data_IF_897603934005
#
_entry.id   IF_897603934005
#
_cell.length_a   1.000
_cell.length_b   1.000
_cell.length_c   1.000
_cell.angle_alpha   90.00
_cell.angle_beta   90.00
_cell.angle_gamma   90.00
#
_symmetry.space_group_name_H-M   'P 1'
#
loop_
_entity.id
_entity.type
_entity.pdbx_description
1 polymer ?
#
# COMPACT_ATOMS: atom_id res chain seq x y z
N UNK A 1 16.92 -9.64 -11.46
CA UNK A 1 15.90 -9.33 -11.24
C UNK A 1 16.01 -8.08 -9.27
N UNK A 2 15.84 -6.97 -10.01
CA UNK A 2 16.26 -5.96 -8.72
C UNK A 2 14.72 -5.57 -8.44
N UNK A 3 14.91 -5.56 -7.15
CA UNK A 3 13.52 -4.57 -6.35
C UNK A 3 13.90 -3.24 -5.96
N UNK A 4 12.58 -2.41 -6.06
CA UNK A 4 12.96 -0.87 -6.46
C UNK A 4 13.60 -0.32 -5.04
N UNK A 5 13.54 -0.78 -4.48
CA UNK A 5 13.65 -0.36 -2.55
C UNK A 5 15.33 -0.52 -2.69
N UNK A 6 15.95 -2.04 -2.65
CA UNK A 6 17.28 -1.90 -2.21
C UNK A 6 18.20 -1.34 -2.69
N UNK A 7 18.10 -0.73 -3.86
CA UNK A 7 19.27 0.40 -3.98
C UNK A 7 18.65 1.71 -3.78
N UNK A 8 19.94 2.18 -3.17
CA UNK A 8 20.02 3.54 -2.78
C UNK A 8 19.85 4.49 -3.41
N UNK A 9 18.53 4.59 -4.56
CA UNK A 9 18.45 5.46 -5.87
C UNK A 9 17.29 6.33 -5.14
N UNK A 10 17.76 7.57 -4.63
CA UNK A 10 16.32 8.00 -4.35
C UNK A 10 15.79 8.25 -5.71
N UNK A 11 14.11 7.70 -5.81
CA UNK A 11 13.78 8.11 -6.65
C UNK A 11 12.89 9.76 -7.25
N UNK A 12 12.94 10.31 -8.26
CA UNK A 12 12.41 11.19 -8.90
C UNK A 12 10.99 11.12 -8.28
N UNK A 13 10.10 13.08 -8.36
CA UNK A 13 8.67 12.99 -7.86
C UNK A 13 7.96 12.14 -8.70
N UNK A 14 8.59 12.28 -10.46
CA UNK A 14 7.97 12.02 -11.53
C UNK A 14 8.10 10.29 -11.36
N UNK A 15 9.51 9.65 -10.85
CA UNK A 15 9.59 8.14 -11.25
C UNK A 15 8.28 7.57 -9.85
N UNK A 16 8.37 8.09 -8.72
CA UNK A 16 7.48 7.82 -7.75
C UNK A 16 6.29 7.79 -7.97
N UNK A 17 5.88 8.85 -8.96
CA UNK A 17 4.41 8.87 -9.04
C UNK A 17 4.03 7.80 -10.51
N UNK A 18 4.94 7.63 -11.13
CA UNK A 18 5.10 6.64 -11.92
C UNK A 18 4.39 5.07 -11.68
N UNK A 19 5.54 4.47 -11.23
CA UNK A 19 5.27 3.38 -10.30
C UNK A 19 4.03 3.09 -9.19
N UNK A 20 3.94 4.66 -8.43
CA UNK A 20 2.54 4.33 -7.77
C UNK A 20 1.54 3.94 -8.54
N UNK A 21 1.35 4.62 -9.74
CA UNK A 21 0.01 4.86 -10.34
C UNK A 21 -0.27 3.46 -11.45
N UNK A 22 0.87 2.36 -11.33
CA UNK A 22 1.08 1.11 -11.75
C UNK A 22 0.53 0.18 -10.67
N UNK A 23 0.95 0.74 -9.50
CA UNK A 23 0.68 -0.47 -8.32
C UNK A 23 -0.63 -0.20 -8.11
N UNK A 24 -1.55 1.20 -8.28
CA UNK A 24 -2.48 1.68 -8.37
C UNK A 24 -3.27 0.66 -9.48
N UNK A 25 -3.02 0.81 -10.20
CA UNK A 25 -3.79 0.17 -11.63
C UNK A 25 -4.29 -1.49 -11.53
N UNK A 26 -2.97 -2.17 -10.80
CA UNK A 26 -3.09 -3.65 -10.71
C UNK A 26 -3.63 -3.89 -9.78
N UNK A 27 -3.98 -2.69 -8.35
CA UNK A 27 -4.87 -3.13 -7.54
C UNK A 27 -5.86 -3.17 -7.79
N UNK A 28 -6.11 -2.26 -8.27
CA UNK A 28 -7.62 -1.67 -8.90
C UNK A 28 -8.20 -3.25 -9.46
N UNK A 29 -7.57 -3.36 -10.55
CA UNK A 29 -7.70 -4.23 -11.12
C UNK A 29 -8.37 -5.64 -10.21
N UNK A 30 -7.64 -6.01 -9.77
CA UNK A 30 -7.73 -7.35 -8.68
C UNK A 30 -9.01 -7.37 -8.08
N UNK A 31 -8.83 -6.38 -7.82
CA UNK A 31 -10.70 -5.44 -6.36
C UNK A 31 -11.56 -5.67 -7.31
N UNK A 32 -11.29 -5.30 -8.52
CA UNK A 32 -12.57 -5.63 -9.83
C UNK A 32 -12.99 -6.68 -10.07
N UNK A 33 -11.60 -7.40 -9.51
CA UNK A 33 -12.34 -9.06 -9.38
C UNK A 33 -12.03 -9.94 -8.57
N UNK A 34 -12.63 -9.11 -7.57
CA UNK A 34 -12.86 -9.49 -5.94
C UNK A 34 -11.75 -9.97 -5.37
N UNK A 35 -10.89 -10.17 -5.81
CA UNK A 35 -9.25 -10.37 -5.22
C UNK A 35 -8.80 -9.51 -4.44
N UNK A 36 -8.20 -9.99 -3.59
CA UNK A 36 -7.12 -8.99 -2.05
C UNK A 36 -5.88 -9.84 -2.05
N UNK A 37 -5.06 -8.70 -2.68
CA UNK A 37 -3.69 -9.23 -2.30
C UNK A 37 -3.06 -9.41 -1.31
N UNK A 38 -3.35 -8.96 -0.40
CA UNK A 38 -2.79 -9.25 1.13
C UNK A 38 -1.18 -9.13 1.30
N UNK A 39 -0.60 -8.82 0.56
CA UNK A 39 1.23 -9.28 0.71
C UNK A 39 1.63 -8.00 -0.06
N UNK A 40 1.28 -6.69 0.06
CA UNK A 40 2.05 -5.68 -0.98
C UNK A 40 3.31 -5.13 -0.60
N UNK A 41 3.96 -5.28 -1.03
CA UNK A 41 5.85 -5.26 -0.27
C UNK A 41 7.09 -4.70 -0.96
N UNK A 42 8.03 -4.04 -0.77
CA UNK A 42 8.94 -3.42 -1.81
C UNK A 42 9.52 -5.15 -2.73
N UNK A 43 10.21 -6.45 -1.60
CA UNK A 43 10.41 -7.73 -2.16
C UNK A 43 9.23 -8.17 -3.00
N UNK A 44 7.93 -7.92 -3.21
CA UNK A 44 6.96 -8.30 -4.63
C UNK A 44 6.74 -7.31 -5.95
N UNK A 45 7.11 -6.09 -5.56
CA UNK A 45 7.29 -5.05 -6.43
C UNK A 45 8.47 -5.18 -7.50
N UNK A 46 8.21 -6.04 -8.66
CA UNK A 46 9.41 -6.10 -9.59
C UNK A 46 9.17 -4.98 -10.67
N UNK A 47 10.38 -4.51 -11.58
CA UNK A 47 10.38 -4.19 -12.79
C UNK A 47 10.67 -5.36 -13.56
N UNK A 48 9.75 -5.52 -14.90
CA UNK A 48 10.57 -5.92 -16.47
C UNK A 48 11.78 -5.17 -16.61
N UNK A 49 11.96 -5.93 -18.36
CA UNK A 49 13.41 -5.08 -18.98
C UNK A 49 12.72 -4.12 -19.75
N UNK A 50 11.38 -3.81 -19.35
CA UNK A 50 10.91 -2.49 -19.99
C UNK A 50 10.85 -1.36 -18.82
N UNK A 51 11.14 -1.72 -17.56
CA UNK A 51 11.35 -1.13 -16.28
C UNK A 51 9.39 -0.62 -15.91
N UNK A 52 8.42 -1.56 -15.92
CA UNK A 52 7.02 -1.06 -15.62
C UNK A 52 7.06 -2.03 -14.61
N UNK A 53 6.07 -1.74 -13.93
CA UNK A 53 6.17 -2.62 -12.40
C UNK A 53 5.08 -3.64 -12.63
N UNK A 54 5.47 -5.05 -12.21
CA UNK A 54 4.39 -6.42 -11.97
C UNK A 54 4.79 -6.48 -10.59
N UNK A 55 3.27 -6.58 -9.96
CA UNK A 55 3.23 -7.64 -8.82
C UNK A 55 3.48 -9.05 -8.87
N UNK A 56 4.29 -9.70 -7.78
CA UNK A 56 4.38 -11.26 -8.29
C UNK A 56 4.18 -11.90 -6.63
N UNK A 57 4.11 -13.08 -6.27
CA UNK A 57 3.67 -13.99 -5.15
C UNK A 57 2.55 -13.43 -4.99
N UNK A 58 1.46 -14.43 -5.58
CA UNK A 58 -0.14 -14.40 -5.55
C UNK A 58 -0.43 -15.37 -4.73
N UNK A 59 0.21 -15.89 -4.05
CA UNK A 59 0.37 -17.02 -3.00
C UNK A 59 -0.36 -17.03 -1.18
N UNK A 60 -0.56 -15.48 -0.95
CA UNK A 60 -1.63 -14.76 -0.13
C UNK A 60 -2.64 -14.33 -0.51
N UNK A 61 -3.17 -14.35 -1.65
CA UNK A 61 -4.00 -13.51 -2.46
C UNK A 61 -5.71 -14.10 -1.92
N UNK A 62 -7.22 -13.64 -1.67
CA UNK A 62 -7.59 -14.23 -1.39
C UNK A 62 -8.69 -14.14 -2.73
N UNK A 63 -10.18 -14.90 -3.21
CA UNK A 63 -10.34 -14.48 -4.08
C UNK A 63 -12.54 -14.19 -3.77
N UNK A 64 -13.02 -14.09 -4.22
CA UNK A 64 -14.70 -14.36 -3.94
C UNK A 64 -15.02 -12.98 -2.79
N UNK A 65 -14.03 -11.81 -2.56
CA UNK A 65 -15.15 -11.61 -1.77
C UNK A 65 -15.79 -9.89 -2.41
N UNK A 66 -16.87 -10.29 -1.91
CA UNK A 66 -18.30 -9.52 -2.03
C UNK A 66 -18.20 -8.40 -1.57
N UNK A 67 -18.66 -7.53 -1.76
CA UNK A 67 -18.96 -6.37 -0.92
C UNK A 67 -19.91 -6.74 0.50
N UNK A 68 -19.19 -6.52 1.36
CA UNK A 68 -19.56 -7.15 3.07
C UNK A 68 -19.22 -8.38 3.37
N UNK A 69 -18.51 -9.13 2.54
CA UNK A 69 -17.81 -10.24 3.23
C UNK A 69 -16.26 -9.99 3.51
N UNK A 70 -16.38 -10.57 4.67
CA UNK A 70 -14.79 -10.58 5.30
C UNK A 70 -13.77 -11.56 5.65
N UNK A 71 -12.73 -12.01 5.73
CA UNK A 71 -11.79 -12.75 5.93
C UNK A 71 -11.25 -12.42 7.40
N UNK A 72 -10.46 -13.28 7.99
CA UNK A 72 -10.07 -13.51 9.04
C UNK A 72 -8.92 -13.61 8.92
N UNK A 73 -8.10 -14.43 7.99
CA UNK A 73 -7.08 -15.06 8.13
C UNK A 73 -5.83 -13.89 8.64
N UNK A 74 -4.80 -14.46 9.33
CA UNK A 74 -4.02 -13.70 9.92
C UNK A 74 -2.56 -13.81 8.88
N UNK A 75 -2.56 -12.96 7.90
CA UNK A 75 -1.41 -13.64 6.70
C UNK A 75 -1.12 -11.99 6.03
N UNK A 76 0.57 -12.24 5.65
CA UNK A 76 1.01 -11.02 5.13
C UNK A 76 2.10 -10.63 6.01
N UNK A 77 3.04 -9.99 5.52
CA UNK A 77 4.37 -9.07 5.70
C UNK A 77 4.05 -7.77 7.29
N UNK A 78 4.33 -8.46 8.32
CA UNK A 78 3.63 -7.44 9.52
C UNK A 78 3.65 -6.26 9.32
N UNK A 79 5.60 -5.31 8.64
CA UNK A 79 5.69 -3.76 8.51
C UNK A 79 4.79 -3.57 7.56
N UNK A 80 3.74 -4.21 7.01
CA UNK A 80 2.41 -3.59 5.81
C UNK A 80 1.59 -3.85 6.02
N UNK A 81 0.76 -4.80 6.90
CA UNK A 81 -0.04 -5.24 7.75
C UNK A 81 -1.22 -4.23 8.54
N UNK A 82 -2.34 -4.27 7.70
CA UNK A 82 -3.39 -3.27 8.35
C UNK A 82 -3.85 -3.38 9.83
N UNK A 83 -4.58 -2.91 11.06
CA UNK A 83 -4.46 -2.93 11.97
C UNK A 83 -5.75 -4.45 12.42
N UNK A 84 -6.86 -3.86 11.21
CA UNK A 84 -7.66 -5.02 11.41
C UNK A 84 -7.26 -6.52 10.86
N UNK A 85 -5.83 -6.76 10.71
CA UNK A 85 -5.81 -7.76 10.10
C UNK A 85 -5.11 -8.32 11.59
N UNK A 86 -3.70 -7.19 12.15
CA UNK A 86 -3.61 -7.52 13.55
C UNK A 86 -4.19 -8.38 14.69
N UNK A 87 -5.68 -7.36 14.72
CA UNK A 87 -6.83 -7.44 15.39
C UNK A 87 -7.62 -8.80 14.97
N UNK A 88 -7.18 -9.38 13.83
CA UNK A 88 -8.28 -9.95 13.64
C UNK A 88 -9.88 -10.05 13.48
N UNK A 89 -10.02 -8.31 13.41
CA UNK A 89 -11.26 -7.69 13.15
C UNK A 89 -12.43 -8.14 11.97
N UNK A 90 -11.61 -9.14 11.47
CA UNK A 90 -12.34 -9.40 9.56
C UNK A 90 -11.61 -8.21 8.44
N UNK A 91 -11.71 -8.65 8.03
CA UNK A 91 -10.88 -7.54 7.04
C UNK A 91 -11.02 -7.58 5.07
N UNK A 92 -11.22 -6.63 4.62
CA UNK A 92 -11.34 -6.89 3.34
C UNK A 92 -10.40 -5.92 2.04
N UNK A 93 -10.95 -5.48 1.24
CA UNK A 93 -10.16 -4.60 -0.31
C UNK A 93 -8.91 -3.55 0.47
N UNK A 94 -9.91 -3.14 1.94
CA UNK A 94 -9.09 -1.99 2.20
C UNK A 94 -7.52 -2.08 2.81
N UNK A 95 -7.15 -3.37 3.31
CA UNK A 95 -6.11 -3.74 3.50
C UNK A 95 -4.95 -3.36 2.58
N UNK A 96 -4.97 -3.57 1.50
CA UNK A 96 -4.55 -3.33 0.57
C UNK A 96 -3.57 -1.94 0.75
N UNK A 97 -4.95 -1.21 0.29
CA UNK A 97 -4.21 0.29 0.69
C UNK A 97 -3.59 1.01 1.28
N UNK A 98 -4.15 -0.05 2.85
CA UNK A 98 -3.09 0.28 3.91
C UNK A 98 -1.41 0.01 3.34
N UNK A 99 -1.18 -1.12 3.16
CA UNK A 99 -0.15 -1.70 2.62
C UNK A 99 0.36 -0.50 1.83
N UNK A 100 -0.29 -0.60 0.58
CA UNK A 100 0.36 1.25 -0.52
C UNK A 100 0.57 1.90 0.48
N UNK A 101 0.17 2.71 1.36
CA UNK A 101 0.44 3.64 2.14
C UNK A 101 1.56 3.67 3.13
N UNK A 102 1.38 2.05 3.82
CA UNK A 102 3.19 2.06 4.25
C UNK A 102 4.26 2.05 3.21
N UNK A 103 3.98 1.30 2.13
CA UNK A 103 5.24 1.08 0.88
C UNK A 103 5.50 2.20 0.15
N UNK A 104 4.73 3.45 0.35
CA UNK A 104 4.48 4.61 -0.12
C UNK A 104 5.44 5.74 0.67
N UNK A 105 5.00 5.52 1.89
CA UNK A 105 5.71 6.20 2.76
C UNK A 105 6.94 5.71 2.44
N UNK A 106 7.64 4.59 2.78
CA UNK A 106 9.25 3.78 2.95
C UNK A 106 9.95 3.86 1.45
N UNK A 107 8.93 4.89 0.38
CA UNK A 107 9.43 4.56 -0.64
C UNK A 107 9.97 6.04 -0.63
N UNK A 108 9.11 7.45 0.13
CA UNK A 108 9.49 8.74 0.06
C UNK A 108 10.86 8.70 1.12
N UNK A 109 10.85 8.16 2.48
CA UNK A 109 11.78 8.66 3.51
C UNK A 109 12.76 7.78 3.47
N UNK A 110 12.73 6.26 2.75
CA UNK A 110 14.30 5.60 2.57
C UNK A 110 13.94 4.51 3.71
N UNK A 111 13.23 4.64 4.56
CA UNK A 111 13.41 3.84 6.10
C UNK A 111 12.02 3.11 6.44
N UNK A 112 12.42 2.07 6.65
CA UNK A 112 11.21 1.20 6.85
C UNK A 112 10.71 1.32 8.54
N UNK A 113 9.57 1.91 9.02
CA UNK A 113 9.50 2.68 10.42
C UNK A 113 7.62 2.43 10.30
N UNK A 114 7.24 1.41 10.97
CA UNK A 114 6.38 0.77 11.52
C UNK A 114 5.65 2.03 12.84
N UNK A 115 6.51 2.27 13.93
CA UNK A 115 6.19 3.34 13.75
C UNK A 115 5.73 4.88 13.89
N UNK A 116 6.70 5.30 12.98
CA UNK A 116 6.06 6.48 12.27
C UNK A 116 4.82 6.40 11.60
N UNK A 117 4.62 5.54 10.85
CA UNK A 117 3.46 5.17 9.82
C UNK A 117 2.05 5.78 11.08
N UNK A 118 2.17 4.45 11.74
CA UNK A 118 0.95 4.48 12.51
C UNK A 118 0.41 5.97 13.45
N UNK A 119 1.57 6.26 13.86
CA UNK A 119 0.84 7.79 14.25
C UNK A 119 0.19 8.76 13.24
N UNK A 120 1.10 9.02 12.25
CA UNK A 120 0.61 9.58 11.05
C UNK A 120 -0.48 8.92 10.64
N UNK A 121 -1.16 7.89 10.59
CA UNK A 121 -2.10 7.62 9.70
C UNK A 121 -3.39 7.74 10.90
N UNK A 122 -3.06 7.65 12.14
CA UNK A 122 -3.94 7.76 13.37
C UNK A 122 -4.41 9.16 13.30
N UNK A 123 -3.56 10.30 13.03
CA UNK A 123 -4.00 12.02 12.37
C UNK A 123 -4.74 12.04 11.34
N UNK A 124 -4.49 10.99 10.18
CA UNK A 124 -4.97 11.43 9.13
C UNK A 124 -6.71 10.93 8.64
N UNK A 125 -7.03 10.16 10.13
CA UNK A 125 -8.45 9.44 9.78
C UNK A 125 -9.02 10.44 10.99
N UNK A 126 -8.80 11.19 12.24
CA UNK A 126 -9.26 12.28 13.16
C UNK A 126 -8.91 13.50 12.49
N UNK A 127 -8.63 14.03 11.16
CA UNK A 127 -9.13 15.31 10.72
C UNK A 127 -8.16 16.66 11.26
N UNK A 128 -7.14 16.06 12.19
CA UNK A 128 -5.89 17.22 12.33
C UNK A 128 -4.45 16.98 11.56
N UNK A 129 -4.69 17.50 10.43
CA UNK A 129 -3.13 17.66 9.74
C UNK A 129 -2.68 19.02 10.53
N UNK A 130 -1.50 19.19 10.38
CA UNK A 130 -0.76 20.35 10.41
C UNK A 130 0.71 19.73 9.76
N UNK A 131 0.82 20.16 8.65
CA UNK A 131 1.81 19.80 8.23
C UNK A 131 2.52 21.27 7.48
N UNK A 132 3.87 21.82 8.20
CA UNK A 132 4.19 22.72 7.86
C UNK A 132 5.12 22.76 6.37
N UNK A 133 4.65 23.91 5.83
CA UNK A 133 5.82 24.54 4.72
C UNK A 133 5.89 23.39 3.22
N UNK A 134 5.04 23.92 2.47
CA UNK A 134 5.38 24.42 0.81
C UNK A 134 4.95 22.35 -0.07
N UNK A 135 3.59 22.96 0.27
CA UNK A 135 2.26 22.37 -1.23
C UNK A 135 2.06 20.57 -1.35
N UNK A 136 1.44 19.98 -0.65
CA UNK A 136 -0.27 19.60 -1.57
C UNK A 136 -1.37 19.37 -0.65
N UNK A 137 -2.03 19.86 -1.78
CA UNK A 137 -3.77 19.72 -1.10
C UNK A 137 -4.31 18.56 -1.03
N UNK A 138 -5.06 18.26 -0.59
CA UNK A 138 -6.22 16.90 -0.40
C UNK A 138 -7.63 17.20 -0.49
N UNK A 139 -8.22 17.04 -1.64
CA UNK A 139 -9.67 17.69 -0.94
C UNK A 139 -10.10 16.01 -1.29
N UNK A 140 -11.17 16.02 -0.39
CA UNK A 140 -12.16 14.78 -0.35
C UNK A 140 -13.38 15.96 -0.06
N UNK A 141 -14.14 16.17 -0.79
CA UNK A 141 -15.76 16.63 -0.34
C UNK A 141 -16.55 15.16 -1.19
N UNK A 142 -16.91 14.39 -0.22
CA UNK A 142 -17.88 13.42 0.11
C UNK A 142 -18.91 12.91 1.24
N UNK A 143 -19.48 14.07 1.03
CA UNK A 143 -20.93 13.33 2.27
C UNK A 143 -21.46 13.43 0.85
#
# INVERSE_FOLDING_TARGET
MGSIVYGKVRLTASLYSFYLSEIILALEHLHRQGIIYRDLKPENILLDAQGHVKLTDFGLCKEHIQEGNVTHTFCGTIEYMAPEILTRSGHGKAVDWWSLGALMYDMLTGAVSISLFYISFRCFLTGVVLFSSNDMYCYTGCL
#
